data_IF_198198385369
#
_entry.id   IF_198198385369
#
_cell.length_a   1.000
_cell.length_b   1.000
_cell.length_c   1.000
_cell.angle_alpha   90.00
_cell.angle_beta   90.00
_cell.angle_gamma   90.00
#
_symmetry.space_group_name_H-M   'P 1'
#
loop_
_entity.id
_entity.type
_entity.pdbx_description
1 polymer ?
#
# COMPACT_ATOMS: atom_id res chain seq x y z
N UNK A 1 50.81 84.56 20.64
CA UNK A 1 50.20 82.74 21.01
C UNK A 1 48.57 82.84 21.12
N UNK A 2 49.00 82.02 19.85
CA UNK A 2 47.31 81.33 19.20
C UNK A 2 46.97 80.23 19.76
N UNK A 3 46.15 79.55 20.42
CA UNK A 3 45.55 78.73 20.97
C UNK A 3 44.59 77.85 19.78
N UNK A 4 44.82 76.67 19.04
CA UNK A 4 44.13 75.80 18.48
C UNK A 4 43.06 74.85 19.30
N UNK A 5 41.77 75.25 18.90
CA UNK A 5 41.04 74.62 19.69
C UNK A 5 40.51 73.70 19.03
N UNK A 6 40.89 72.06 19.12
CA UNK A 6 40.64 70.61 18.04
C UNK A 6 39.38 70.52 18.46
N UNK A 7 38.19 70.28 17.80
CA UNK A 7 37.06 69.85 17.84
C UNK A 7 36.77 68.66 17.39
N UNK A 8 36.75 67.60 18.46
CA UNK A 8 36.63 66.32 17.84
C UNK A 8 35.26 65.88 17.86
N UNK A 9 34.89 65.39 16.61
CA UNK A 9 33.55 64.76 15.71
C UNK A 9 33.09 63.39 16.33
N UNK A 10 32.47 63.27 16.94
CA UNK A 10 31.94 61.69 17.31
C UNK A 10 30.90 61.51 16.21
N UNK A 11 31.55 60.45 15.24
CA UNK A 11 30.48 59.42 14.16
C UNK A 11 30.19 58.25 15.08
N UNK A 12 28.75 58.45 15.25
CA UNK A 12 28.14 57.14 15.55
C UNK A 12 27.56 56.37 14.56
N UNK A 13 28.20 55.45 13.87
CA UNK A 13 27.88 54.25 13.06
C UNK A 13 26.76 53.85 13.79
N UNK A 14 25.09 54.13 13.19
CA UNK A 14 24.06 53.21 13.50
C UNK A 14 24.34 51.99 12.50
N UNK A 15 24.54 50.54 12.84
CA UNK A 15 24.46 49.73 12.34
C UNK A 15 23.01 49.23 12.77
N UNK A 16 21.81 49.36 11.48
CA UNK A 16 20.78 48.93 11.41
C UNK A 16 20.91 47.19 11.06
N UNK A 17 21.17 46.65 12.33
CA UNK A 17 20.79 44.81 12.00
C UNK A 17 19.35 44.50 11.74
N UNK A 18 19.70 44.39 9.99
CA UNK A 18 18.34 43.68 9.69
C UNK A 18 18.55 42.37 9.97
N UNK A 19 17.66 42.11 10.44
CA UNK A 19 17.40 40.47 10.85
C UNK A 19 16.27 39.71 10.02
N UNK A 20 16.88 39.60 8.49
CA UNK A 20 16.18 38.82 7.95
C UNK A 20 15.45 37.67 8.07
N UNK A 21 14.04 37.63 8.44
CA UNK A 21 13.84 36.20 8.50
C UNK A 21 13.82 35.24 7.58
N UNK A 22 14.15 34.82 7.64
CA UNK A 22 14.50 33.27 6.55
C UNK A 22 13.64 32.37 6.58
N UNK A 23 12.44 32.90 5.86
CA UNK A 23 11.20 31.76 6.35
C UNK A 23 11.77 30.44 5.24
N UNK A 24 12.12 29.50 6.09
CA UNK A 24 12.58 28.34 5.63
C UNK A 24 11.32 28.36 4.62
N UNK A 25 10.54 28.17 3.72
CA UNK A 25 9.42 27.33 2.96
C UNK A 25 9.85 26.04 3.16
N UNK A 26 9.76 25.29 3.67
CA UNK A 26 9.43 23.66 3.40
C UNK A 26 8.61 23.25 2.30
N UNK A 27 8.90 23.02 0.96
CA UNK A 27 8.57 22.93 -0.08
C UNK A 27 7.19 21.35 -0.06
N UNK A 28 6.09 21.61 0.15
CA UNK A 28 5.28 20.38 0.56
C UNK A 28 5.96 19.15 -0.19
N UNK A 29 5.64 17.87 0.39
CA UNK A 29 6.29 16.47 -0.55
C UNK A 29 4.96 16.14 -1.25
N UNK A 30 5.12 16.30 -2.64
CA UNK A 30 3.96 15.60 -3.24
C UNK A 30 3.95 14.17 -2.89
N UNK A 31 4.79 12.74 -2.10
CA UNK A 31 4.74 11.68 -1.79
C UNK A 31 4.17 11.52 -0.71
N UNK A 32 3.32 10.38 -0.06
CA UNK A 32 2.73 10.63 1.18
C UNK A 32 3.61 9.92 1.90
N UNK A 33 3.50 10.23 3.42
CA UNK A 33 4.65 10.36 4.09
C UNK A 33 3.80 10.05 5.44
N UNK A 34 4.39 9.48 6.59
CA UNK A 34 3.76 8.91 7.89
C UNK A 34 4.35 9.91 8.66
N UNK A 35 3.25 10.44 9.91
CA UNK A 35 3.51 11.15 10.96
C UNK A 35 2.77 10.50 12.15
N UNK A 36 3.60 9.60 13.08
CA UNK A 36 3.05 9.08 14.12
C UNK A 36 2.38 7.90 13.50
N UNK A 37 0.65 8.00 13.63
CA UNK A 37 -0.29 7.14 13.83
C UNK A 37 -1.13 7.41 12.48
N UNK A 38 -0.45 8.40 11.83
CA UNK A 38 -1.49 8.75 10.34
C UNK A 38 -0.54 9.24 9.17
N UNK A 39 -1.25 8.84 7.67
CA UNK A 39 -0.24 10.11 6.86
C UNK A 39 -0.46 11.05 6.79
N UNK A 40 0.34 11.62 6.00
CA UNK A 40 0.80 13.38 5.11
C UNK A 40 0.84 13.10 4.42
N UNK A 41 0.66 14.19 3.78
CA UNK A 41 0.33 14.77 1.91
C UNK A 41 0.79 16.44 2.11
N UNK A 42 1.19 16.72 1.24
CA UNK A 42 1.43 18.59 1.03
C UNK A 42 1.73 18.76 2.23
N UNK A 43 2.07 18.32 3.51
CA UNK A 43 1.80 18.74 5.09
C UNK A 43 0.73 18.81 5.46
N UNK A 44 -0.17 17.78 5.16
CA UNK A 44 -1.36 17.93 5.54
C UNK A 44 -1.94 16.40 5.90
N UNK A 45 -2.46 16.01 6.99
CA UNK A 45 -3.09 14.98 7.37
C UNK A 45 -3.77 14.12 6.25
N UNK A 46 -3.56 12.82 5.62
CA UNK A 46 -4.06 11.86 4.52
C UNK A 46 -4.71 10.39 5.12
N UNK A 47 -5.99 10.85 5.64
CA UNK A 47 -7.03 9.92 5.70
C UNK A 47 -7.31 8.92 4.56
N UNK A 48 -7.90 8.45 3.72
CA UNK A 48 -8.19 7.75 2.87
C UNK A 48 -9.40 6.53 2.68
N UNK A 49 -10.13 6.56 1.78
CA UNK A 49 -11.08 5.65 1.42
C UNK A 49 -10.30 4.98 0.39
N UNK A 50 -10.66 3.66 0.21
CA UNK A 50 -9.96 3.39 -1.26
C UNK A 50 -10.58 2.12 -1.44
N UNK A 51 -9.94 1.34 -2.72
CA UNK A 51 -9.86 0.05 -2.98
C UNK A 51 -8.93 -1.13 -3.53
N UNK A 52 -9.35 -2.21 -3.89
CA UNK A 52 -8.26 -3.25 -4.46
C UNK A 52 -8.83 -3.06 -5.86
N UNK A 53 -8.31 -3.43 -7.32
CA UNK A 53 -7.88 -4.24 -8.41
C UNK A 53 -7.02 -4.61 -9.25
N UNK A 54 -7.33 -6.09 -8.97
CA UNK A 54 -6.29 -6.94 -9.60
C UNK A 54 -6.10 -7.25 -11.12
N UNK A 55 -6.87 -6.49 -11.96
CA UNK A 55 -6.68 -6.39 -13.71
C UNK A 55 -5.67 -5.38 -14.06
N UNK A 56 -5.55 -4.27 -13.18
CA UNK A 56 -4.68 -3.06 -13.81
C UNK A 56 -3.97 -3.44 -15.07
N UNK A 57 -3.00 -4.37 -14.33
CA UNK A 57 -1.81 -4.79 -15.53
C UNK A 57 -1.76 -5.69 -16.74
N UNK A 58 -3.22 -6.07 -17.03
CA UNK A 58 -3.74 -7.31 -18.52
C UNK A 58 -4.63 -6.66 -18.90
N UNK A 59 -5.57 -6.10 -18.55
CA UNK A 59 -7.12 -5.05 -19.10
C UNK A 59 -6.53 -4.17 -20.02
N UNK A 60 -7.41 -3.99 -20.77
CA UNK A 60 -7.18 -2.76 -21.77
C UNK A 60 -8.25 -1.45 -20.97
N UNK A 61 -7.11 -0.18 -21.55
CA UNK A 61 -7.54 1.05 -21.28
C UNK A 61 -8.59 1.48 -20.23
N UNK A 62 -9.58 1.00 -21.55
CA UNK A 62 -11.45 1.56 -21.32
C UNK A 62 -11.58 0.73 -19.64
N UNK A 63 -11.11 -0.41 -19.67
CA UNK A 63 -11.65 -1.00 -18.17
C UNK A 63 -10.85 -0.43 -17.50
N UNK A 64 -9.30 -0.46 -17.40
CA UNK A 64 -8.98 0.73 -16.36
C UNK A 64 -9.45 2.33 -16.19
N UNK A 65 -9.51 2.88 -17.00
CA UNK A 65 -10.18 3.98 -17.03
C UNK A 65 -11.50 4.19 -16.64
N UNK A 66 -12.49 2.74 -16.46
CA UNK A 66 -13.85 2.99 -16.26
C UNK A 66 -13.47 2.81 -14.91
N UNK A 67 -13.01 2.17 -14.07
CA UNK A 67 -12.60 1.85 -12.48
C UNK A 67 -12.22 3.13 -11.97
N UNK A 68 -11.48 3.93 -12.60
CA UNK A 68 -11.00 5.66 -11.79
C UNK A 68 -11.80 6.56 -12.25
N UNK A 69 -12.72 6.36 -13.01
CA UNK A 69 -14.00 7.05 -12.98
C UNK A 69 -14.97 6.77 -11.89
N UNK A 70 -15.08 5.31 -11.70
CA UNK A 70 -16.08 4.69 -10.84
C UNK A 70 -15.48 5.23 -9.20
N UNK A 71 -14.03 5.44 -9.15
CA UNK A 71 -13.38 5.93 -7.71
C UNK A 71 -13.42 6.99 -7.35
N UNK A 72 -13.40 7.84 -8.72
CA UNK A 72 -13.77 9.30 -8.69
C UNK A 72 -15.47 9.25 -8.69
N UNK A 73 -16.18 8.83 -8.89
CA UNK A 73 -17.33 9.47 -8.21
C UNK A 73 -17.85 8.50 -7.08
N UNK A 74 -16.79 7.28 -6.21
CA UNK A 74 -17.07 7.64 -5.01
C UNK A 74 -16.11 8.11 -4.18
N UNK A 75 -15.72 9.24 -4.51
CA UNK A 75 -14.39 10.02 -3.87
C UNK A 75 -13.77 9.25 -3.36
N UNK A 76 -12.92 8.25 -3.68
CA UNK A 76 -12.29 7.00 -3.07
C UNK A 76 -10.84 8.08 -3.92
N UNK A 77 -9.13 7.39 -2.89
CA UNK A 77 -8.35 8.04 -2.79
C UNK A 77 -7.48 7.24 -3.24
N UNK A 78 -7.39 6.36 -2.70
CA UNK A 78 -6.00 5.01 -2.78
C UNK A 78 -6.38 4.02 -3.69
N UNK A 79 -5.79 3.12 -4.40
CA UNK A 79 -6.53 1.80 -5.32
C UNK A 79 -4.86 1.33 -4.77
N UNK A 80 -5.38 -0.34 -4.69
CA UNK A 80 -4.37 -1.60 -4.92
C UNK A 80 -4.10 -1.93 -5.33
N UNK A 81 -3.12 -2.28 -6.93
CA UNK A 81 -2.80 -2.83 -7.72
C UNK A 81 -2.03 -3.93 -7.95
N UNK A 82 -2.27 -4.79 -8.60
CA UNK A 82 -0.72 -5.89 -8.74
C UNK A 82 0.61 -5.44 -9.59
N UNK A 83 1.50 -4.98 -8.85
CA UNK A 83 2.53 -5.20 -9.52
C UNK A 83 3.32 -6.29 -9.60
N UNK A 84 2.89 -7.37 -10.05
CA UNK A 84 3.07 -8.68 -10.43
C UNK A 84 2.86 -9.54 -11.38
N UNK A 85 2.73 -10.22 -12.19
CA UNK A 85 2.25 -11.67 -12.24
C UNK A 85 3.78 -12.13 -13.06
N UNK A 86 3.94 -13.21 -12.79
CA UNK A 86 5.28 -14.25 -12.72
C UNK A 86 4.81 -16.04 -13.42
N UNK A 87 5.64 -15.95 -14.25
CA UNK A 87 5.23 -17.38 -15.04
C UNK A 87 4.99 -17.29 -16.85
N UNK A 88 4.51 -18.44 -17.12
CA UNK A 88 4.15 -18.60 -18.36
C UNK A 88 3.49 -17.28 -19.09
N UNK A 89 2.97 -16.78 -19.96
CA UNK A 89 2.34 -16.19 -20.81
C UNK A 89 1.02 -16.62 -21.04
N UNK A 90 0.13 -16.52 -19.89
CA UNK A 90 -0.84 -15.85 -20.52
C UNK A 90 -2.27 -14.67 -21.13
N UNK A 91 -2.25 -14.64 -22.63
CA UNK A 91 -2.39 -13.00 -23.57
C UNK A 91 -1.66 -12.46 -23.24
N UNK A 92 -0.41 -12.19 -23.23
CA UNK A 92 0.16 -11.16 -23.10
C UNK A 92 0.81 -10.05 -21.74
N UNK A 93 -0.04 -10.99 -20.61
CA UNK A 93 0.18 -9.61 -19.41
C UNK A 93 0.93 -10.75 -18.51
N UNK A 94 2.41 -11.32 -18.52
CA UNK A 94 3.13 -11.27 -17.98
C UNK A 94 3.99 -10.25 -17.54
N UNK A 95 4.24 -9.87 -16.31
CA UNK A 95 5.35 -8.98 -15.96
C UNK A 95 6.82 -9.69 -15.98
N UNK A 96 7.22 -11.36 -15.18
CA UNK A 96 8.37 -11.83 -15.24
C UNK A 96 7.86 -12.76 -15.86
N UNK A 97 8.34 -13.36 -17.02
CA UNK A 97 7.98 -14.63 -17.69
C UNK A 97 8.88 -15.59 -17.16
N UNK A 98 10.38 -15.46 -16.75
CA UNK A 98 11.34 -16.16 -15.82
C UNK A 98 12.13 -15.59 -15.49
N UNK A 99 12.92 -15.77 -14.49
CA UNK A 99 13.75 -15.06 -13.11
C UNK A 99 14.62 -14.65 -14.33
N UNK A 100 14.81 -12.65 -13.91
CA UNK A 100 15.24 -11.69 -14.77
C UNK A 100 14.65 -11.39 -16.34
N UNK A 101 14.40 -11.92 -16.68
CA UNK A 101 13.35 -11.72 -18.04
C UNK A 101 11.64 -10.91 -17.57
N UNK A 102 12.06 -9.86 -18.60
CA UNK A 102 10.68 -9.00 -17.81
C UNK A 102 10.26 -8.68 -19.56
N UNK A 103 8.46 -8.66 -18.84
CA UNK A 103 7.83 -8.90 -20.88
C UNK A 103 7.29 -7.33 -20.87
N UNK A 104 7.61 -6.41 -21.86
CA UNK A 104 7.39 -5.29 -22.15
C UNK A 104 5.78 -4.81 -21.92
N UNK A 105 5.15 -5.85 -23.02
CA UNK A 105 3.75 -5.88 -23.32
C UNK A 105 3.25 -5.92 -22.04
N UNK A 106 3.61 -6.67 -20.89
CA UNK A 106 2.52 -6.45 -19.19
C UNK A 106 2.81 -4.78 -18.88
N UNK A 107 4.38 -4.81 -18.65
CA UNK A 107 4.79 -3.75 -18.11
C UNK A 107 4.18 -2.36 -18.92
N UNK A 108 3.96 -2.43 -20.37
CA UNK A 108 3.26 -0.92 -20.78
C UNK A 108 1.95 -0.41 -20.25
N UNK A 109 1.29 -1.96 -19.76
CA UNK A 109 0.25 -1.57 -19.32
C UNK A 109 -0.18 -1.28 -17.96
N UNK A 110 0.85 -1.52 -16.87
CA UNK A 110 1.44 -1.11 -15.68
C UNK A 110 1.58 0.47 -15.82
N UNK A 111 2.59 0.99 -16.84
CA UNK A 111 2.93 2.27 -17.26
C UNK A 111 1.62 2.86 -17.23
N UNK A 112 0.59 2.54 -17.96
CA UNK A 112 -0.56 2.82 -18.12
C UNK A 112 -1.02 3.33 -16.81
N UNK A 113 -1.32 2.55 -16.19
CA UNK A 113 -2.00 2.56 -14.74
C UNK A 113 -1.92 3.82 -14.04
N UNK A 114 -0.15 3.47 -14.03
CA UNK A 114 0.44 4.85 -13.32
C UNK A 114 0.28 5.80 -13.63
N UNK A 115 0.51 6.21 -15.05
CA UNK A 115 0.18 7.64 -15.46
C UNK A 115 -1.20 7.81 -15.41
N UNK A 116 -2.24 6.86 -15.72
CA UNK A 116 -3.60 7.38 -15.40
C UNK A 116 -3.72 7.66 -13.91
N UNK A 117 -3.24 7.10 -12.87
CA UNK A 117 -3.76 7.40 -11.48
C UNK A 117 -2.95 8.56 -11.09
N UNK A 118 -1.77 9.19 -11.58
CA UNK A 118 -1.29 10.79 -11.65
C UNK A 118 -2.09 11.58 -11.83
N UNK A 119 -2.79 11.19 -13.08
CA UNK A 119 -3.62 12.63 -14.26
C UNK A 119 -4.38 12.64 -13.59
N UNK A 120 -5.20 11.16 -12.33
CA UNK A 120 -6.75 11.85 -12.03
C UNK A 120 -6.20 11.66 -10.24
N UNK A 121 -5.23 12.06 -9.53
CA UNK A 121 -4.79 12.65 -8.60
C UNK A 121 -4.79 11.24 -7.44
N UNK A 122 -4.89 10.15 -7.91
CA UNK A 122 -5.31 8.53 -7.18
C UNK A 122 -3.90 8.57 -7.14
N UNK A 123 -3.47 7.58 -5.50
CA UNK A 123 -2.41 7.05 -4.93
C UNK A 123 -2.51 5.34 -5.04
N UNK A 124 -1.33 4.86 -5.26
CA UNK A 124 -1.14 3.82 -5.50
C UNK A 124 -0.47 3.01 -4.29
N UNK A 125 -0.91 1.83 -4.27
CA UNK A 125 -0.72 0.81 -3.37
C UNK A 125 0.02 -0.34 -4.14
N UNK A 126 0.78 -1.29 -4.26
CA UNK A 126 1.67 -1.66 -5.64
C UNK A 126 2.61 -3.09 -4.48
N UNK A 127 2.04 -4.73 -4.33
CA UNK A 127 2.38 -4.77 -4.03
C UNK A 127 3.32 -6.08 -5.25
N UNK A 128 4.20 -6.38 -4.84
CA UNK A 128 5.50 -7.16 -5.93
C UNK A 128 5.55 -8.80 -5.51
N UNK A 129 5.06 -9.18 -5.33
CA UNK A 129 4.67 -10.69 -5.34
C UNK A 129 3.84 -11.29 -4.81
N UNK A 130 2.67 -12.36 -5.03
CA UNK A 130 1.65 -13.04 -4.56
C UNK A 130 2.42 -14.41 -4.08
N UNK A 131 1.76 -14.58 -2.84
CA UNK A 131 1.65 -15.46 -1.45
C UNK A 131 0.97 -16.84 -2.37
N UNK A 132 0.16 -16.27 -3.05
CA UNK A 132 -0.91 -17.49 -3.60
C UNK A 132 -0.38 -18.10 -5.23
N UNK A 133 -0.84 -19.26 -5.95
CA UNK A 133 -0.44 -19.48 -7.06
C UNK A 133 -1.09 -18.69 -8.27
N UNK A 134 -2.00 -17.43 -8.10
CA UNK A 134 -2.50 -16.61 -8.89
C UNK A 134 -1.84 -15.65 -9.32
N UNK A 135 -1.76 -15.16 -10.55
CA UNK A 135 -0.67 -14.74 -10.86
C UNK A 135 0.80 -15.20 -11.05
N UNK A 136 1.12 -16.69 -10.99
CA UNK A 136 2.51 -17.18 -10.61
C UNK A 136 2.81 -17.16 -9.30
N UNK A 137 3.20 -16.01 -8.46
CA UNK A 137 3.44 -16.19 -7.46
C UNK A 137 4.87 -16.80 -6.81
N UNK A 138 5.01 -16.89 -4.94
CA UNK A 138 6.10 -17.35 -4.44
C UNK A 138 6.10 -18.61 -5.09
N UNK A 139 5.11 -19.58 -4.91
CA UNK A 139 5.68 -20.91 -5.91
C UNK A 139 6.02 -20.77 -7.44
N UNK A 140 6.00 -20.25 -8.00
CA UNK A 140 6.56 -19.77 -9.46
C UNK A 140 8.01 -19.66 -9.19
N UNK A 141 7.98 -18.83 -8.47
CA UNK A 141 10.04 -18.55 -8.18
C UNK A 141 10.48 -19.90 -7.58
N UNK A 142 9.74 -20.87 -6.50
CA UNK A 142 10.07 -22.15 -5.93
C UNK A 142 10.28 -23.56 -7.20
N UNK A 143 9.58 -23.25 -7.96
CA UNK A 143 9.55 -24.00 -9.03
C UNK A 143 10.69 -23.60 -10.17
N UNK A 144 10.76 -22.06 -10.04
CA UNK A 144 12.27 -21.59 -11.47
C UNK A 144 13.12 -22.13 -10.50
N UNK A 145 13.57 -22.32 -9.04
CA UNK A 145 14.67 -22.80 -8.58
C UNK A 145 14.59 -24.05 -8.07
N UNK A 146 13.69 -24.98 -8.40
CA UNK A 146 13.39 -26.14 -7.93
C UNK A 146 13.80 -26.45 -5.92
N UNK A 147 13.28 -25.40 -5.69
CA UNK A 147 13.75 -25.12 -4.35
C UNK A 147 12.73 -25.87 -3.01
N UNK A 148 12.03 -26.58 -3.75
CA UNK A 148 11.65 -27.80 -2.49
C UNK A 148 9.87 -27.10 -2.15
N UNK A 149 10.11 -26.48 -1.41
CA UNK A 149 8.59 -25.84 -0.40
C UNK A 149 8.28 -24.27 -0.66
N UNK A 150 6.90 -23.72 -0.78
CA UNK A 150 6.61 -22.54 -0.71
C UNK A 150 7.75 -21.94 0.42
N UNK A 151 7.85 -21.94 1.65
CA UNK A 151 8.83 -21.21 2.23
C UNK A 151 10.05 -20.91 1.96
N UNK A 152 10.41 -21.90 1.30
CA UNK A 152 12.22 -21.37 0.48
C UNK A 152 12.06 -20.49 -0.46
N UNK A 153 10.66 -20.10 -0.89
CA UNK A 153 10.96 -18.48 -1.25
C UNK A 153 11.56 -17.30 -0.54
N UNK A 154 11.42 -17.16 0.67
CA UNK A 154 12.00 -16.62 2.01
C UNK A 154 13.92 -16.85 2.41
N UNK A 155 13.89 -18.08 2.04
CA UNK A 155 15.07 -18.21 2.83
C UNK A 155 16.08 -19.10 1.43
N UNK A 156 15.60 -19.14 0.23
CA UNK A 156 16.58 -19.65 -0.64
C UNK A 156 17.35 -18.37 -1.38
N UNK A 157 18.85 -18.26 -0.78
CA UNK A 157 19.64 -16.99 -1.62
C UNK A 157 19.25 -16.73 -2.84
N UNK A 158 19.04 -17.80 -4.01
CA UNK A 158 18.69 -17.55 -5.02
C UNK A 158 17.21 -16.73 -5.46
N UNK A 159 16.38 -17.20 -5.00
CA UNK A 159 14.90 -16.92 -5.34
C UNK A 159 15.55 -15.44 -4.42
N UNK A 160 15.99 -14.83 -3.82
CA UNK A 160 16.17 -13.92 -2.96
C UNK A 160 16.73 -12.58 -3.85
N UNK A 161 18.17 -13.37 -4.80
CA UNK A 161 18.67 -12.65 -5.13
C UNK A 161 17.65 -12.28 -6.37
N UNK A 162 16.95 -13.44 -6.98
CA UNK A 162 15.82 -12.96 -8.07
C UNK A 162 14.72 -11.61 -8.23
N UNK A 163 14.03 -12.56 -6.72
CA UNK A 163 13.69 -11.15 -6.34
C UNK A 163 13.97 -9.54 -6.45
N UNK A 164 15.06 -9.55 -5.20
CA UNK A 164 15.58 -8.37 -5.48
C UNK A 164 15.73 -7.78 -6.72
N UNK A 165 15.95 -8.79 -7.94
CA UNK A 165 16.56 -8.32 -8.92
C UNK A 165 15.50 -7.49 -9.72
N UNK A 166 13.90 -8.45 -9.86
CA UNK A 166 12.48 -8.01 -9.52
C UNK A 166 12.56 -6.79 -9.23
N UNK A 167 12.60 -6.45 -8.24
CA UNK A 167 12.32 -4.80 -7.35
C UNK A 167 13.14 -3.59 -8.18
N UNK A 168 14.29 -4.00 -8.38
CA UNK A 168 14.80 -3.35 -8.44
C UNK A 168 14.04 -2.54 -10.40
N UNK A 169 14.31 -3.69 -10.91
CA UNK A 169 13.72 -3.63 -11.79
C UNK A 169 12.46 -2.80 -12.36
N UNK A 170 11.49 -2.90 -11.29
CA UNK A 170 10.12 -2.07 -11.02
C UNK A 170 10.34 -0.65 -10.85
N UNK A 171 10.92 -0.73 -9.51
CA UNK A 171 11.59 0.44 -8.85
C UNK A 171 12.19 1.79 -9.78
N UNK A 172 12.97 0.79 -10.92
CA UNK A 172 13.97 2.07 -11.48
C UNK A 172 13.21 2.26 -13.20
N UNK A 173 12.46 0.93 -13.52
CA UNK A 173 11.69 1.54 -14.98
C UNK A 173 11.01 2.69 -15.01
N UNK A 174 11.24 2.93 -16.07
CA UNK A 174 10.81 4.40 -17.05
C UNK A 174 9.50 4.59 -17.32
N UNK A 175 8.36 4.81 -16.58
CA UNK A 175 7.34 4.88 -17.49
C UNK A 175 7.50 5.41 -18.67
N UNK A 176 6.31 4.49 -19.42
CA UNK A 176 6.95 4.85 -21.12
C UNK A 176 5.53 5.99 -21.36
N UNK A 177 4.65 6.47 -20.84
CA UNK A 177 3.61 7.76 -20.83
C UNK A 177 4.15 8.72 -20.26
N UNK A 178 4.38 8.32 -18.92
CA UNK A 178 5.04 9.89 -18.37
C UNK A 178 6.59 10.68 -18.61
N UNK A 179 7.24 8.69 -18.86
CA UNK A 179 8.76 9.56 -18.71
C UNK A 179 9.76 9.55 -17.59
N UNK A 180 8.68 9.51 -16.17
CA UNK A 180 9.36 9.31 -14.90
C UNK A 180 9.88 8.43 -14.55
N UNK A 181 10.56 7.82 -13.60
CA UNK A 181 10.79 6.74 -13.16
C UNK A 181 9.98 6.00 -12.02
N UNK A 182 9.62 4.98 -12.04
CA UNK A 182 8.40 4.46 -10.74
C UNK A 182 8.91 5.09 -9.43
N UNK A 183 10.38 4.99 -9.25
CA UNK A 183 10.60 5.32 -7.67
C UNK A 183 10.74 6.77 -7.38
N UNK A 184 10.20 7.25 -8.92
CA UNK A 184 10.34 9.03 -8.53
C UNK A 184 8.96 9.23 -9.36
N UNK A 185 7.79 8.68 -9.36
CA UNK A 185 6.38 8.68 -9.53
C UNK A 185 5.57 9.12 -7.68
N UNK A 186 5.08 10.27 -8.13
CA UNK A 186 4.35 10.43 -6.62
C UNK A 186 3.01 10.25 -6.90
N UNK A 187 2.71 9.40 -8.20
CA UNK A 187 1.52 8.70 -8.19
C UNK A 187 1.28 7.28 -7.02
N UNK A 188 2.52 7.25 -6.96
CA UNK A 188 2.74 5.79 -6.28
C UNK A 188 2.98 6.01 -5.01
N UNK A 189 2.02 5.63 -3.81
CA UNK A 189 2.42 6.06 -2.02
C UNK A 189 3.30 4.81 -1.64
N UNK A 190 2.90 3.40 -1.94
CA UNK A 190 3.39 2.56 -1.20
C UNK A 190 4.29 1.36 -2.43
N UNK A 191 5.18 0.69 -2.09
CA UNK A 191 5.70 -0.72 -2.26
C UNK A 191 5.33 -1.28 -1.36
N UNK A 192 4.77 -2.57 -1.51
CA UNK A 192 4.31 -3.91 -0.78
C UNK A 192 5.59 -5.15 -1.13
N UNK A 193 6.09 -5.35 0.34
CA UNK A 193 6.72 -6.62 -0.02
C UNK A 193 6.11 -7.86 -0.97
N UNK A 194 4.62 -8.13 -0.38
CA UNK A 194 4.34 -9.26 -0.86
C UNK A 194 2.67 -8.87 -1.06
N UNK A 195 1.24 -9.40 -1.51
CA UNK A 195 0.22 -9.79 -1.06
C UNK A 195 0.43 -11.10 -0.52
N UNK A 196 -0.47 -11.00 1.15
CA UNK A 196 -0.79 -12.08 1.77
C UNK A 196 0.45 -12.96 1.96
N UNK A 197 1.88 -12.34 2.56
CA UNK A 197 2.35 -13.93 2.90
C UNK A 197 2.50 -14.19 4.14
N UNK A 198 2.71 -15.69 4.32
CA UNK A 198 2.78 -16.65 5.23
C UNK A 198 4.17 -17.19 5.16
N UNK A 199 4.23 -18.12 6.37
CA UNK A 199 5.49 -18.74 6.56
C UNK A 199 5.22 -19.82 7.67
N UNK A 200 4.32 -20.75 6.91
CA UNK A 200 3.37 -21.84 8.07
C UNK A 200 4.56 -22.72 8.36
N UNK A 201 5.63 -23.08 7.81
CA UNK A 201 6.74 -23.79 8.36
C UNK A 201 6.94 -22.99 9.88
N UNK A 202 7.29 -21.85 10.04
CA UNK A 202 7.38 -21.45 11.11
C UNK A 202 6.53 -20.54 12.13
N UNK A 203 6.89 -21.03 12.97
CA UNK A 203 5.18 -20.74 14.56
C UNK A 203 6.20 -19.54 14.97
N UNK A 204 7.10 -19.23 14.51
CA UNK A 204 8.25 -18.04 15.31
C UNK A 204 7.93 -16.76 14.88
N UNK A 205 7.51 -16.96 13.57
CA UNK A 205 7.55 -15.96 12.27
C UNK A 205 9.13 -15.27 11.89
N UNK A 206 10.11 -16.07 12.72
CA UNK A 206 11.46 -15.44 12.37
C UNK A 206 11.81 -15.63 10.88
N UNK A 207 11.21 -16.34 10.37
CA UNK A 207 11.48 -16.39 8.60
C UNK A 207 10.67 -15.47 8.05
N UNK A 208 9.33 -15.01 8.23
CA UNK A 208 8.98 -13.97 7.29
C UNK A 208 9.89 -12.40 7.80
N UNK A 209 9.61 -12.73 9.33
CA UNK A 209 10.35 -11.34 9.93
C UNK A 209 12.03 -10.87 9.11
N UNK A 210 12.86 -11.66 9.78
CA UNK A 210 13.84 -11.83 8.75
C UNK A 210 14.11 -11.10 7.46
N UNK A 211 13.08 -11.96 6.61
CA UNK A 211 13.12 -11.47 5.06
C UNK A 211 12.47 -10.28 4.92
N UNK A 212 11.43 -9.58 5.74
CA UNK A 212 10.73 -8.53 5.34
C UNK A 212 11.47 -7.37 5.68
N UNK A 213 12.36 -7.43 6.91
CA UNK A 213 13.89 -6.37 7.40
C UNK A 213 14.70 -6.35 6.27
N UNK A 214 15.07 -7.76 5.48
CA UNK A 214 15.67 -7.64 4.57
C UNK A 214 15.25 -6.96 3.36
N UNK A 215 14.18 -7.07 2.96
CA UNK A 215 13.53 -7.02 1.79
C UNK A 215 13.16 -5.57 1.74
N UNK A 216 12.78 -5.30 2.72
CA UNK A 216 12.03 -3.54 3.09
C UNK A 216 13.44 -2.92 3.47
N UNK A 217 14.42 -3.39 3.42
CA UNK A 217 15.88 -2.66 4.12
C UNK A 217 16.09 -2.19 2.11
N UNK A 218 16.14 -3.20 1.35
CA UNK A 218 16.45 -3.39 0.11
C UNK A 218 15.64 -2.16 -0.84
N UNK A 219 14.52 -2.06 -0.38
CA UNK A 219 13.99 -1.04 -1.16
C UNK A 219 14.23 0.25 -0.82
N UNK A 220 14.25 0.51 0.60
CA UNK A 220 14.66 1.63 0.86
C UNK A 220 16.31 2.12 0.20
N UNK A 221 17.09 1.42 -0.34
CA UNK A 221 18.46 1.89 -0.61
C UNK A 221 18.30 2.08 -2.12
N UNK A 222 17.15 1.76 -2.65
CA UNK A 222 16.71 1.88 -3.92
C UNK A 222 15.99 3.26 -4.39
N UNK A 223 14.80 3.45 -3.50
CA UNK A 223 13.84 4.57 -3.41
C UNK A 223 13.78 4.80 -2.11
N UNK A 224 14.16 6.32 -1.61
CA UNK A 224 13.60 6.48 -0.45
C UNK A 224 12.22 7.57 -0.25
N UNK A 225 11.34 7.49 -1.60
CA UNK A 225 10.48 8.77 -1.33
C UNK A 225 9.29 7.73 -0.99
N UNK A 226 9.40 6.61 -1.26
CA UNK A 226 8.06 6.04 -1.20
C UNK A 226 7.73 5.44 -0.15
N UNK A 227 6.86 5.07 0.86
CA UNK A 227 6.39 4.52 1.85
C UNK A 227 6.51 2.51 1.12
N UNK A 228 7.25 2.32 2.64
CA UNK A 228 6.82 0.29 2.13
C UNK A 228 5.91 -0.14 3.49
N UNK A 229 4.80 -1.31 3.13
CA UNK A 229 4.57 -2.01 3.77
C UNK A 229 4.81 -3.46 3.57
N UNK A 230 4.36 -4.58 4.85
CA UNK A 230 4.34 -5.92 4.13
C UNK A 230 3.40 -6.64 2.93
N UNK A 231 2.41 -5.82 3.40
CA UNK A 231 1.04 -6.65 2.42
C UNK A 231 0.48 -7.80 3.39
N UNK A 232 0.79 -8.07 4.42
CA UNK A 232 0.13 -8.90 5.18
C UNK A 232 -1.31 -8.77 5.68
N UNK A 233 -1.92 -10.31 6.25
CA UNK A 233 -3.42 -9.89 6.67
C UNK A 233 -3.75 -9.68 8.03
N UNK A 234 -2.19 -9.48 8.53
CA UNK A 234 -2.60 -9.26 10.20
C UNK A 234 -2.19 -9.95 11.39
N UNK A 235 -1.76 -11.40 11.01
CA UNK A 235 -2.28 -12.64 12.10
C UNK A 235 -1.43 -12.30 13.11
N UNK A 236 -1.40 -12.52 14.23
CA UNK A 236 -0.76 -12.11 15.32
C UNK A 236 -0.21 -13.21 16.17
N UNK A 237 1.27 -13.04 16.86
CA UNK A 237 1.89 -14.15 17.56
C UNK A 237 1.74 -14.08 18.85
N UNK A 238 0.56 -14.49 20.08
CA UNK A 238 0.65 -14.21 20.87
C UNK A 238 1.00 -15.68 21.57
N UNK A 239 2.10 -15.55 22.96
CA UNK A 239 2.17 -16.77 23.30
C UNK A 239 1.22 -17.36 24.09
N UNK A 240 0.59 -18.58 24.18
CA UNK A 240 -0.44 -19.50 24.60
C UNK A 240 -1.86 -19.27 24.32
N UNK A 241 -2.12 -18.62 23.21
CA UNK A 241 -3.55 -18.30 22.53
C UNK A 241 -4.08 -19.58 21.76
N UNK A 242 -5.01 -19.74 21.75
CA UNK A 242 -5.26 -21.28 21.38
C UNK A 242 -5.87 -21.10 19.37
N UNK A 243 -6.38 -19.58 19.80
CA UNK A 243 -7.06 -19.11 18.21
C UNK A 243 -5.97 -18.76 17.32
N UNK A 244 -6.08 -19.19 16.13
CA UNK A 244 -5.18 -19.53 14.96
C UNK A 244 -4.89 -18.24 14.17
N UNK A 245 -5.59 -16.83 14.50
CA UNK A 245 -5.47 -15.90 14.03
C UNK A 245 -4.42 -15.11 15.18
N UNK A 246 -4.48 -15.66 16.32
CA UNK A 246 -3.51 -14.88 17.52
C UNK A 246 -1.98 -15.54 17.43
N UNK A 247 -1.95 -17.25 17.15
CA UNK A 247 -0.95 -18.25 18.41
C UNK A 247 0.59 -18.01 16.80
N UNK A 248 0.42 -17.47 15.65
CA UNK A 248 1.23 -17.26 15.02
C UNK A 248 1.55 -18.85 14.04
N UNK A 249 0.15 -19.49 14.01
CA UNK A 249 0.28 -20.30 12.83
C UNK A 249 0.18 -20.50 11.92
N UNK A 250 0.11 -19.05 11.11
CA UNK A 250 0.65 -18.54 9.89
C UNK A 250 2.11 -18.53 9.53
N UNK A 251 2.13 -18.05 10.22
CA UNK A 251 4.28 -18.20 10.67
C UNK A 251 4.03 -16.42 10.09
N UNK A 252 3.21 -15.70 10.52
CA UNK A 252 3.49 -14.48 10.71
C UNK A 252 3.66 -13.62 12.19
N UNK A 253 4.39 -12.66 12.59
CA UNK A 253 4.08 -11.65 13.73
C UNK A 253 3.94 -10.53 12.93
N UNK A 254 2.55 -10.07 13.46
CA UNK A 254 2.39 -8.66 13.04
C UNK A 254 2.89 -7.49 13.28
N UNK A 255 3.42 -7.98 14.79
CA UNK A 255 3.74 -6.65 16.10
C UNK A 255 5.04 -6.78 15.57
N UNK A 256 5.65 -7.56 15.02
CA UNK A 256 7.34 -7.45 15.02
C UNK A 256 7.49 -7.15 13.45
N UNK A 257 6.94 -7.39 12.72
CA UNK A 257 6.50 -6.82 11.35
C UNK A 257 6.66 -5.50 10.91
N UNK A 258 5.31 -5.11 11.60
CA UNK A 258 4.67 -3.63 11.55
C UNK A 258 6.14 -2.69 12.37
N UNK A 259 6.74 -3.22 13.30
CA UNK A 259 7.77 -2.80 14.25
C UNK A 259 9.18 -2.56 13.42
N UNK A 260 9.42 -3.40 12.33
CA UNK A 260 10.56 -2.82 11.47
C UNK A 260 10.93 -1.03 11.13
N UNK A 261 11.97 -1.17 11.24
CA UNK A 261 12.61 -0.04 10.66
C UNK A 261 12.16 0.83 9.63
N UNK A 262 12.24 -0.29 8.13
CA UNK A 262 12.25 -0.14 6.89
C UNK A 262 10.41 -0.03 7.08
N UNK A 263 9.60 -0.86 7.36
CA UNK A 263 8.33 -0.90 7.20
C UNK A 263 7.68 0.61 7.59
N UNK A 264 6.94 1.05 6.83
CA UNK A 264 6.18 2.42 7.30
C UNK A 264 4.91 2.36 8.17
N UNK A 265 4.10 1.49 7.92
CA UNK A 265 2.48 1.37 8.24
C UNK A 265 2.36 -0.21 8.55
N UNK A 266 1.38 -0.37 9.21
CA UNK A 266 1.11 -2.19 9.18
C UNK A 266 -0.61 -2.19 8.96
N UNK A 267 -0.48 -3.55 7.65
CA UNK A 267 -1.60 -3.82 6.76
C UNK A 267 -2.32 -5.08 7.42
N UNK A 268 -3.55 -4.89 7.03
CA UNK A 268 -4.54 -6.11 7.51
C UNK A 268 -5.85 -6.28 6.40
N UNK A 269 -5.98 -7.65 6.63
CA UNK A 269 -7.23 -8.28 5.64
C UNK A 269 -8.11 -8.37 6.92
N UNK A 270 -9.58 -8.55 5.95
CA UNK A 270 -10.89 -8.88 6.82
C UNK A 270 -11.93 -10.01 5.63
N UNK A 271 -11.38 -10.84 5.52
CA UNK A 271 -12.37 -11.68 4.87
C UNK A 271 -13.13 -12.88 6.34
N UNK A 272 -14.15 -12.20 7.05
CA UNK A 272 -14.82 -13.25 7.93
C UNK A 272 -15.70 -14.31 7.28
N UNK A 273 -16.57 -14.31 6.57
CA UNK A 273 -16.86 -15.49 6.16
C UNK A 273 -15.87 -17.23 5.33
N UNK A 274 -14.79 -16.09 4.78
CA UNK A 274 -13.45 -17.63 4.91
C UNK A 274 -12.99 -18.16 5.63
N UNK A 275 -12.49 -17.06 7.20
CA UNK A 275 -11.72 -17.62 8.46
C UNK A 275 -13.00 -18.47 9.18
N UNK A 276 -14.49 -18.48 8.65
CA UNK A 276 -15.18 -18.99 9.63
C UNK A 276 -15.36 -18.45 10.87
N UNK A 277 -15.32 -16.92 10.40
CA UNK A 277 -15.47 -15.70 11.50
C UNK A 277 -17.23 -15.09 11.94
N UNK A 278 -17.68 -14.45 12.70
CA UNK A 278 -18.76 -13.49 12.56
C UNK A 278 -18.13 -11.99 12.09
N UNK A 279 -19.15 -11.44 11.52
CA UNK A 279 -18.95 -10.16 11.53
C UNK A 279 -18.70 -9.07 12.26
N UNK A 280 -19.65 -9.59 13.73
CA UNK A 280 -19.04 -8.81 14.73
C UNK A 280 -17.25 -9.04 15.33
N UNK A 281 -16.95 -10.39 14.98
CA UNK A 281 -15.36 -10.64 15.35
C UNK A 281 -14.72 -9.75 14.39
N UNK A 282 -15.21 -9.44 12.87
CA UNK A 282 -14.28 -8.21 12.48
C UNK A 282 -14.08 -7.04 13.05
N UNK A 283 -15.22 -6.81 13.94
CA UNK A 283 -14.92 -5.34 14.90
C UNK A 283 -13.76 -5.71 15.95
N UNK A 284 -14.06 -6.60 16.18
CA UNK A 284 -12.79 -6.65 17.40
C UNK A 284 -11.62 -6.92 16.36
N UNK A 285 -11.37 -7.61 15.74
CA UNK A 285 -9.98 -7.53 14.14
C UNK A 285 -9.87 -6.36 14.40
N UNK A 286 -10.20 -5.14 13.96
CA UNK A 286 -10.05 -3.75 13.54
C UNK A 286 -9.44 -3.17 14.70
N UNK A 287 -10.02 -3.49 15.86
CA UNK A 287 -9.78 -2.90 17.01
C UNK A 287 -8.37 -3.20 17.37
N UNK A 288 -8.06 -4.16 17.58
CA UNK A 288 -6.83 -4.98 17.87
C UNK A 288 -5.47 -4.37 17.25
N UNK A 289 -6.01 -4.29 15.75
CA UNK A 289 -4.88 -3.83 14.12
C UNK A 289 -4.61 -2.21 15.15
N UNK A 290 -5.97 -1.44 15.13
CA UNK A 290 -5.23 -0.16 15.34
C UNK A 290 -4.96 0.10 16.91
N UNK A 291 -5.71 -0.41 17.91
CA UNK A 291 -4.80 -0.71 19.00
C UNK A 291 -3.65 -0.47 19.18
N UNK A 292 -2.74 -1.60 18.53
CA UNK A 292 -1.38 -2.17 18.14
C UNK A 292 -0.79 -1.56 17.23
N UNK A 293 -0.92 -0.64 16.49
CA UNK A 293 -0.15 0.30 15.86
C UNK A 293 -0.35 1.45 16.28
N UNK A 294 -1.25 1.86 16.82
CA UNK A 294 -0.82 2.93 18.05
C UNK A 294 -0.19 3.24 18.96
N UNK A 295 0.06 1.68 19.56
CA UNK A 295 0.97 1.58 20.59
C UNK A 295 2.30 1.21 20.18
N UNK A 296 2.44 0.99 18.31
CA UNK A 296 3.91 1.11 17.77
C UNK A 296 4.45 2.08 17.65
N UNK A 297 3.13 3.30 17.18
CA UNK A 297 3.59 4.29 16.83
C UNK A 297 3.45 4.49 15.25
N UNK A 298 2.94 3.93 14.77
CA UNK A 298 2.96 3.59 12.98
C UNK A 298 1.18 3.85 12.69
N UNK A 299 0.99 3.93 11.67
CA UNK A 299 -0.36 4.35 10.40
C UNK A 299 -0.93 2.85 10.86
N UNK A 300 -2.01 2.37 10.61
CA UNK A 300 -2.93 0.52 10.31
C UNK A 300 -3.98 1.58 9.24
N UNK A 301 -3.49 0.50 8.14
CA UNK A 301 -4.62 0.24 7.03
C UNK A 301 -5.40 -1.26 7.18
N UNK A 302 -6.77 -1.17 6.92
CA UNK A 302 -7.84 -1.87 6.78
C UNK A 302 -7.34 -2.05 5.52
N UNK A 303 -6.48 -2.76 4.58
CA UNK A 303 -6.43 -3.29 3.47
C UNK A 303 -7.02 -4.03 1.89
N UNK A 304 -7.21 -4.83 2.37
CA UNK A 304 -8.46 -5.41 2.16
C UNK A 304 -9.47 -5.81 2.99
N UNK A 305 -11.03 -5.95 2.38
CA UNK A 305 -11.81 -6.70 3.31
C UNK A 305 -12.83 -7.05 2.25
N UNK A 306 -13.74 -7.89 2.72
CA UNK A 306 -14.96 -8.65 2.05
C UNK A 306 -15.89 -8.89 3.15
N UNK A 307 -17.09 -8.76 2.36
CA UNK A 307 -18.02 -9.58 3.52
C UNK A 307 -19.57 -10.60 2.53
N UNK A 308 -19.49 -11.78 1.74
CA UNK A 308 -20.26 -12.55 0.83
C UNK A 308 -21.55 -12.31 0.95
N UNK A 309 -22.44 -12.43 2.18
CA UNK A 309 -23.79 -11.94 2.03
C UNK A 309 -23.96 -10.75 1.73
N UNK A 310 -24.56 -10.40 0.28
CA UNK A 310 -24.82 -9.38 0.08
C UNK A 310 -25.66 -8.22 0.67
N UNK A 311 -26.54 -9.31 1.06
CA UNK A 311 -27.91 -8.80 2.12
C UNK A 311 -27.27 -8.36 2.98
N UNK A 312 -26.73 -8.29 3.57
CA UNK A 312 -25.93 -7.90 5.18
C UNK A 312 -24.94 -7.33 4.75
N UNK A 313 -24.63 -7.00 3.93
CA UNK A 313 -22.75 -6.08 3.50
C UNK A 313 -22.97 -4.91 3.78
N UNK A 314 -24.31 -4.04 3.36
CA UNK A 314 -24.22 -2.98 4.05
C UNK A 314 -23.84 -2.34 4.99
N UNK A 315 -24.88 -2.94 5.80
CA UNK A 315 -24.71 -3.01 7.91
C UNK A 315 -23.08 -3.44 8.26
N UNK A 316 -22.85 -4.83 7.92
CA UNK A 316 -21.55 -4.88 8.59
C UNK A 316 -20.68 -4.36 7.83
N UNK A 317 -20.16 -3.39 6.28
CA UNK A 317 -19.01 -2.27 6.04
C UNK A 317 -19.57 -1.11 6.89
N UNK A 318 -20.92 -0.46 7.03
CA UNK A 318 -21.11 0.61 7.90
C UNK A 318 -20.44 0.58 9.30
N UNK A 319 -20.86 -0.85 10.29
CA UNK A 319 -19.95 -1.15 11.51
C UNK A 319 -18.51 -1.09 11.06
N UNK A 320 -17.64 -1.59 10.70
CA UNK A 320 -16.96 -1.94 9.91
C UNK A 320 -16.01 -0.42 10.05
N UNK A 321 -16.47 0.36 8.83
CA UNK A 321 -15.87 1.53 8.84
C UNK A 321 -16.04 2.51 9.27
N UNK A 322 -17.21 2.84 10.04
CA UNK A 322 -17.05 3.40 11.37
C UNK A 322 -16.43 2.81 12.83
N UNK A 323 -16.17 1.80 12.70
CA UNK A 323 -14.98 1.31 14.06
C UNK A 323 -13.34 1.97 13.32
N UNK A 324 -13.44 2.03 12.36
CA UNK A 324 -12.12 2.56 11.68
C UNK A 324 -11.82 3.75 12.32
N UNK A 325 -13.14 5.23 11.61
CA UNK A 325 -13.30 6.06 11.67
C UNK A 325 -13.03 6.86 13.31
N UNK A 326 -13.54 5.53 14.52
CA UNK A 326 -13.75 5.81 15.49
C UNK A 326 -12.95 5.75 16.37
N UNK A 327 -11.86 4.80 15.95
CA UNK A 327 -10.31 4.28 16.70
C UNK A 327 -8.91 5.38 15.81
N UNK A 328 -9.41 6.11 14.57
CA UNK A 328 -8.35 6.83 14.05
C UNK A 328 -7.38 6.07 13.39
N UNK A 329 -8.04 5.05 13.07
CA UNK A 329 -7.64 3.86 11.55
C UNK A 329 -7.45 4.96 9.80
N UNK A 330 -5.92 4.59 10.01
CA UNK A 330 -5.55 5.72 8.43
C UNK A 330 -5.97 5.67 7.26
N UNK A 331 -6.93 4.22 6.78
CA UNK A 331 -7.12 4.16 5.54
C UNK A 331 -7.60 2.98 5.97
N UNK A 332 -9.04 2.62 4.65
CA UNK A 332 -9.40 1.26 4.60
C UNK A 332 -9.73 1.24 2.54
N UNK A 333 -9.52 -0.10 2.32
CA UNK A 333 -9.39 -0.40 0.97
C UNK A 333 -10.45 -1.87 0.93
N UNK A 334 -11.23 -1.32 0.37
CA UNK A 334 -12.75 -2.55 0.11
C UNK A 334 -12.01 -3.97 -1.08
N UNK A 335 -12.13 -5.02 -0.83
CA UNK A 335 -12.01 -5.86 -2.19
C UNK A 335 -13.51 -6.22 -2.45
N UNK A 336 -13.95 -5.81 -3.72
CA UNK A 336 -13.01 -5.25 -4.67
C UNK A 336 -13.94 -3.86 -5.79
N UNK A 337 -13.48 -3.21 -6.45
CA UNK A 337 -14.42 -2.36 -7.40
C UNK A 337 -13.85 -2.55 -8.66
N UNK A 338 -14.72 -3.32 -9.23
CA UNK A 338 -14.88 -3.62 -10.84
C UNK A 338 -16.19 -2.11 -11.85
N UNK A 339 -15.84 -2.41 -12.88
CA UNK A 339 -16.39 -1.28 -13.78
C UNK A 339 -16.82 -2.59 -15.19
N UNK A 340 -17.34 -1.42 -16.37
CA UNK A 340 -17.65 -1.86 -17.20
C UNK A 340 -16.23 -2.73 -17.77
N UNK A 341 -16.45 -3.70 -19.06
CA UNK A 341 -15.33 -4.41 -19.77
C UNK A 341 -15.44 -3.87 -21.15
N UNK A 342 -14.53 -3.96 -21.89
CA UNK A 342 -14.54 -3.47 -23.55
C UNK A 342 -15.70 -3.27 -23.90
N UNK A 343 -17.21 -4.37 -24.09
CA UNK A 343 -18.08 -4.65 -24.73
C UNK A 343 -19.23 -3.98 -23.66
N UNK A 344 -19.08 -3.07 -22.83
CA UNK A 344 -19.74 -2.19 -21.87
C UNK A 344 -20.68 -3.38 -21.20
N UNK A 345 -20.39 -4.45 -21.21
CA UNK A 345 -21.00 -5.27 -20.22
C UNK A 345 -20.22 -5.30 -19.00
N UNK A 346 -21.08 -5.44 -17.86
CA UNK A 346 -20.27 -5.66 -15.92
C UNK A 346 -19.27 -6.15 -16.28
N UNK A 347 -18.28 -6.10 -15.73
CA UNK A 347 -16.84 -7.37 -15.20
C UNK A 347 -17.70 -8.43 -14.11
N UNK A 348 -17.72 -9.65 -14.88
CA UNK A 348 -17.79 -10.50 -13.42
C UNK A 348 -17.74 -10.51 -12.07
N UNK A 349 -18.59 -10.72 -11.68
CA UNK A 349 -18.10 -11.14 -10.14
C UNK A 349 -17.99 -12.63 -9.88
N UNK A 350 -16.24 -12.70 -9.80
CA UNK A 350 -15.61 -14.57 -9.70
C UNK A 350 -15.77 -14.73 -8.16
N UNK A 351 -15.56 -14.14 -7.18
CA UNK A 351 -15.16 -14.06 -6.24
C UNK A 351 -16.86 -13.98 -4.70
N UNK A 352 -17.56 -13.10 -5.57
CA UNK A 352 -18.89 -12.79 -4.65
C UNK A 352 -18.41 -11.84 -3.81
N UNK A 353 -17.37 -11.12 -4.13
CA UNK A 353 -16.98 -9.62 -3.28
C UNK A 353 -17.19 -8.40 -4.22
N UNK A 354 -17.86 -8.57 -5.51
CA UNK A 354 -17.78 -7.06 -6.34
C UNK A 354 -18.39 -5.86 -5.59
N UNK A 355 -18.19 -4.96 -5.38
CA UNK A 355 -18.95 -3.83 -5.19
C UNK A 355 -19.27 -2.62 -6.77
N UNK A 356 -20.80 -2.57 -6.76
CA UNK A 356 -20.51 -1.58 -8.38
C UNK A 356 -20.97 -0.44 -7.73
N UNK A 357 -20.74 0.71 -8.38
CA UNK A 357 -20.85 2.27 -7.71
C UNK A 357 -22.40 2.49 -7.29
N UNK A 358 -23.17 2.08 -7.53
CA UNK A 358 -24.49 2.19 -7.72
C UNK A 358 -24.94 1.31 -6.34
N UNK A 359 -24.14 0.21 -6.04
CA UNK A 359 -25.04 -0.73 -5.00
C UNK A 359 -25.37 -0.03 -3.73
N UNK A 360 -25.92 -0.52 -2.34
CA UNK A 360 -26.04 -0.05 -0.83
C UNK A 360 -24.68 0.01 -0.54
N UNK A 361 -23.71 -0.78 -0.25
CA UNK A 361 -22.63 -0.81 -0.04
C UNK A 361 -21.75 0.08 -0.60
N UNK A 362 -21.88 0.70 -2.06
CA UNK A 362 -20.94 1.81 -2.35
C UNK A 362 -21.37 3.15 -1.48
N UNK A 363 -22.84 3.25 -1.00
CA UNK A 363 -23.08 4.59 -0.87
C UNK A 363 -22.67 4.55 0.65
N UNK A 364 -22.79 3.53 1.25
CA UNK A 364 -21.95 3.12 2.83
C UNK A 364 -20.70 3.65 2.54
N UNK A 365 -19.67 3.05 1.39
CA UNK A 365 -18.33 3.55 1.14
C UNK A 365 -17.94 5.00 1.08
N UNK A 366 -19.19 5.39 -0.14
CA UNK A 366 -18.92 6.97 -0.54
C UNK A 366 -19.28 7.62 1.25
N UNK A 367 -20.15 7.57 2.03
CA UNK A 367 -20.47 8.76 2.79
C UNK A 367 -19.20 8.60 4.06
N UNK A 368 -18.21 6.87 4.50
CA UNK A 368 -17.20 6.87 4.71
C UNK A 368 -16.08 7.66 4.41
N UNK A 369 -15.75 7.86 2.73
CA UNK A 369 -14.56 8.22 2.23
C UNK A 369 -14.73 9.84 2.23
N UNK A 370 -16.13 10.42 2.50
CA UNK A 370 -16.30 11.61 2.80
C UNK A 370 -15.91 12.22 3.98
N UNK A 371 -16.15 11.24 5.40
CA UNK A 371 -15.60 11.15 6.29
C UNK A 371 -14.03 11.03 6.65
N UNK A 372 -13.18 10.40 6.22
CA UNK A 372 -11.87 10.21 5.85
C UNK A 372 -11.46 11.64 5.26
N UNK A 373 -11.79 11.89 3.93
CA UNK A 373 -11.73 13.16 3.45
C UNK A 373 -11.64 14.29 4.31
N UNK A 374 -12.57 14.51 5.36
CA UNK A 374 -12.80 15.71 5.99
C UNK A 374 -11.89 15.51 6.86
N UNK A 375 -11.34 15.04 7.33
CA UNK A 375 -9.85 14.99 8.49
C UNK A 375 -8.75 15.24 7.48
N UNK A 376 -8.54 15.39 6.25
CA UNK A 376 -7.84 16.26 5.82
C UNK A 376 -7.42 17.97 5.62
#
# INVERSE_FOLDING_TARGET
>A
MKKWVQRVACFMLLITLWAGWFTLTVKASSYVQTSATHFVLNNHPFYFAGTNNYYFHYKSKKMVDAVFDDMKAMDLKVIRIWGFHDGTPQENSVLQSRPCVYEESGFQKLDYAIYKAGQEGIKLVIPLVNNWDDFGGMNQYVEWFQAGSHDHFYTDSRIKTAYKNYVRYVLERTNTYSGVQYKDDPAIMTWELANEPRAQSDPSGDILVNWADEMSAWIKSIDSNHLVAVGDEGFFRMTGHDDWFYNGGEGVDWDRLTALPHIDYGTYHLYPDHWNQSAAWGVKWIKDHITRGNAIGKPVVLEEFGYQNQAARPDVYDSWLKTIEQLGGAGSQFWILTSIQDDDSLYPDYDGFRVLKESREAEIIREHAKRMNEKN
#
